data_IF_655242044147
#
_entry.id   IF_655242044147
#
_cell.length_a   1.000
_cell.length_b   1.000
_cell.length_c   1.000
_cell.angle_alpha   90.00
_cell.angle_beta   90.00
_cell.angle_gamma   90.00
#
_symmetry.space_group_name_H-M   'P 1'
#
loop_
_entity.id
_entity.type
_entity.pdbx_description
1 polymer ?
#
# COMPACT_ATOMS: atom_id res chain seq x y z
N UNK A 1 -0.43 9.05 -0.51
CA UNK A 1 -1.22 8.26 0.49
C UNK A 1 -0.17 7.12 0.45
N UNK A 2 -0.03 6.07 1.88
CA UNK A 2 0.39 5.18 1.58
C UNK A 2 -0.23 4.44 2.26
N UNK A 3 -0.84 3.11 1.32
CA UNK A 3 -1.73 1.97 2.06
C UNK A 3 -1.05 0.47 2.41
N UNK A 4 -1.29 0.37 3.79
CA UNK A 4 -0.22 -0.66 4.44
C UNK A 4 -1.24 -2.27 4.70
N UNK A 5 -0.57 -3.46 4.40
CA UNK A 5 -1.34 -4.64 5.21
C UNK A 5 -0.18 -4.88 5.84
N UNK A 6 -0.46 -5.13 7.55
CA UNK A 6 0.19 -5.31 8.38
C UNK A 6 0.18 -7.20 8.41
N UNK A 7 0.65 -8.20 8.04
CA UNK A 7 0.77 -9.65 8.71
C UNK A 7 1.45 -9.59 9.74
N UNK A 8 2.65 -8.88 9.81
CA UNK A 8 3.79 -8.93 10.94
C UNK A 8 4.16 -7.81 11.10
N UNK A 9 3.89 -6.84 11.24
CA UNK A 9 4.53 -5.61 11.84
C UNK A 9 5.43 -5.30 10.95
N UNK A 10 6.40 -5.86 10.04
CA UNK A 10 7.11 -5.30 9.25
C UNK A 10 6.49 -3.99 8.41
N UNK A 11 5.50 -4.73 7.45
CA UNK A 11 5.00 -3.72 6.45
C UNK A 11 4.96 -2.38 6.88
N UNK A 12 3.76 -2.35 8.15
CA UNK A 12 3.66 -1.15 8.76
C UNK A 12 5.03 -0.35 9.18
N UNK A 13 6.28 -0.63 9.50
CA UNK A 13 7.46 -0.07 9.89
C UNK A 13 8.12 0.68 8.70
N UNK A 14 7.92 -0.20 7.47
CA UNK A 14 8.36 0.22 6.25
C UNK A 14 7.53 1.37 5.85
N UNK A 15 5.90 1.23 5.82
CA UNK A 15 5.26 1.87 5.57
C UNK A 15 5.23 2.80 6.60
N UNK A 16 5.61 3.19 7.73
CA UNK A 16 6.01 4.64 8.53
C UNK A 16 6.72 5.30 7.75
N UNK A 17 7.92 4.33 7.78
CA UNK A 17 9.15 5.26 6.88
C UNK A 17 9.02 6.07 5.91
N UNK A 18 8.24 5.36 5.01
CA UNK A 18 7.96 5.92 3.69
C UNK A 18 7.40 7.15 3.78
N UNK A 19 5.65 7.03 4.51
CA UNK A 19 4.99 8.18 4.57
C UNK A 19 5.59 9.30 4.94
N UNK A 20 6.33 8.99 6.20
CA UNK A 20 6.95 10.12 7.00
C UNK A 20 7.87 10.72 5.69
N UNK A 21 8.33 9.64 4.74
CA UNK A 21 9.68 10.33 4.19
C UNK A 21 9.41 11.09 3.05
N UNK A 22 8.26 10.88 2.56
CA UNK A 22 7.41 11.39 1.44
C UNK A 22 6.72 12.36 2.04
N UNK A 23 6.34 12.72 2.85
CA UNK A 23 4.90 13.32 3.17
C UNK A 23 4.08 13.06 2.80
N UNK A 24 3.52 11.72 3.45
CA UNK A 24 2.13 11.20 2.72
C UNK A 24 1.49 10.83 3.95
N UNK A 25 0.01 10.69 3.61
CA UNK A 25 -0.69 10.16 4.97
C UNK A 25 -0.52 8.37 4.82
N UNK A 26 -0.82 7.65 5.99
CA UNK A 26 -0.67 6.27 6.22
C UNK A 26 -2.39 5.52 6.38
N UNK A 27 -2.60 4.64 5.70
CA UNK A 27 -3.86 3.80 5.46
C UNK A 27 -3.78 2.30 5.72
N UNK A 28 -4.83 1.63 6.72
CA UNK A 28 -4.46 0.56 6.99
C UNK A 28 -5.36 -0.06 5.61
N UNK A 29 -5.13 -1.01 4.98
CA UNK A 29 -5.96 -1.73 4.33
C UNK A 29 -6.66 -2.17 4.71
N UNK A 30 -6.34 -3.36 5.67
CA UNK A 30 -7.71 -3.88 6.58
C UNK A 30 -8.89 -3.18 6.58
N UNK A 31 -8.61 -2.25 7.28
CA UNK A 31 -9.53 -0.94 7.95
C UNK A 31 -10.24 -0.52 6.73
N UNK A 32 -9.38 0.03 5.73
CA UNK A 32 -10.05 0.54 4.39
C UNK A 32 -11.22 -0.59 4.02
N UNK A 33 -11.11 -2.24 4.10
CA UNK A 33 -11.84 -3.13 3.81
C UNK A 33 -12.92 -2.90 4.65
N UNK A 34 -12.75 -3.29 5.87
CA UNK A 34 -13.87 -3.29 6.79
C UNK A 34 -14.83 -2.50 6.84
N UNK A 35 -14.22 -0.92 6.35
CA UNK A 35 -14.89 0.35 6.17
C UNK A 35 -15.93 0.34 4.44
N UNK A 36 -15.40 -0.54 3.80
CA UNK A 36 -16.18 -0.61 2.56
C UNK A 36 -15.25 0.87 1.83
N UNK A 37 -14.86 1.08 2.28
CA UNK A 37 -13.79 2.16 1.69
C UNK A 37 -12.89 2.04 0.42
N UNK A 38 -13.05 2.29 -1.05
CA UNK A 38 -12.40 2.07 -1.86
C UNK A 38 -12.65 3.13 -2.68
N UNK A 39 -12.71 4.15 -2.28
CA UNK A 39 -12.71 5.35 -2.78
C UNK A 39 -11.26 6.13 -2.52
N UNK A 40 -10.31 6.31 -3.72
CA UNK A 40 -9.09 7.96 -2.81
C UNK A 40 -9.12 8.65 -4.32
N UNK A 41 -9.48 9.82 -3.98
CA UNK A 41 -9.16 11.00 -4.88
C UNK A 41 -7.61 11.49 -4.51
N UNK A 42 -6.60 11.34 -5.53
CA UNK A 42 -5.17 12.03 -5.37
C UNK A 42 -4.88 13.41 -5.31
N UNK A 43 -4.51 13.84 -4.63
CA UNK A 43 -4.01 15.64 -4.98
C UNK A 43 -3.44 15.71 -5.60
N UNK A 44 -2.83 16.62 -5.97
CA UNK A 44 -1.65 16.94 -7.04
C UNK A 44 -0.22 17.21 -6.26
N UNK A 45 0.46 16.25 -7.08
CA UNK A 45 1.84 16.03 -6.71
C UNK A 45 1.67 14.86 -5.57
N UNK A 46 0.73 14.23 -5.04
CA UNK A 46 0.45 13.18 -4.06
C UNK A 46 1.32 12.40 -4.77
N UNK A 47 1.84 11.03 -3.79
CA UNK A 47 2.28 9.58 -4.46
C UNK A 47 1.40 8.82 -4.03
N UNK A 48 0.81 7.54 -4.77
CA UNK A 48 0.43 6.76 -4.15
C UNK A 48 1.18 5.22 -4.07
N UNK A 49 1.42 5.00 -2.72
CA UNK A 49 1.99 3.77 -2.70
C UNK A 49 1.32 2.23 -1.78
N UNK A 50 1.39 1.34 -1.99
CA UNK A 50 1.24 -0.25 -1.43
C UNK A 50 2.52 -0.92 -0.69
N UNK A 51 2.13 -1.08 0.64
CA UNK A 51 3.18 -1.54 1.00
C UNK A 51 2.55 -3.34 1.80
N UNK A 52 3.21 -4.33 1.46
CA UNK A 52 2.58 -5.26 2.05
C UNK A 52 3.57 -6.65 1.59
N UNK A 53 3.82 -7.70 2.47
CA UNK A 53 3.96 -8.44 2.86
C UNK A 53 3.66 -9.43 1.41
N UNK A 54 4.82 -10.49 1.06
CA UNK A 54 4.46 -11.54 0.18
C UNK A 54 4.43 -12.64 0.40
N UNK A 55 3.42 -13.99 0.87
CA UNK A 55 4.07 -14.90 0.83
C UNK A 55 3.47 -15.94 -0.26
N UNK A 56 4.60 -16.80 -0.28
CA UNK A 56 5.07 -17.61 -1.24
C UNK A 56 4.08 -17.21 -2.77
N UNK A 57 4.90 -16.24 -3.02
CA UNK A 57 5.27 -15.27 -4.01
C UNK A 57 3.87 -14.47 -4.85
N UNK A 58 2.73 -15.31 -3.77
CA UNK A 58 1.64 -14.10 -4.09
C UNK A 58 1.21 -12.89 -3.13
N UNK A 59 1.13 -12.09 -3.18
CA UNK A 59 0.30 -10.60 -2.30
C UNK A 59 -0.65 -11.47 -1.04
N UNK A 60 -0.96 -10.98 -0.06
CA UNK A 60 -2.69 -11.66 0.63
C UNK A 60 -3.67 -11.46 -0.10
N UNK A 61 -4.63 -11.97 -0.16
CA UNK A 61 -5.85 -11.79 -1.05
C UNK A 61 -6.57 -10.69 -0.09
N UNK A 62 -6.24 -9.96 0.46
CA UNK A 62 -7.14 -9.00 1.30
C UNK A 62 -6.61 -7.37 0.04
N UNK A 63 -5.40 -7.98 -0.14
CA UNK A 63 -4.45 -6.58 -0.51
C UNK A 63 -4.92 -6.83 -2.03
N UNK A 64 -4.82 -8.05 -2.36
CA UNK A 64 -5.67 -8.49 -3.82
C UNK A 64 -6.89 -7.57 -4.61
N UNK A 65 -7.72 -7.97 -3.61
CA UNK A 65 -9.26 -7.67 -3.44
C UNK A 65 -9.26 -6.41 -3.23
N UNK A 66 -8.48 -5.47 -2.65
CA UNK A 66 -8.41 -4.21 -1.68
C UNK A 66 -8.11 -3.07 -3.80
N UNK A 67 -7.14 -3.96 -4.58
CA UNK A 67 -6.59 -3.10 -5.19
C UNK A 67 -7.56 -3.06 -6.53
N UNK A 68 -8.10 -4.52 -6.65
CA UNK A 68 -9.00 -4.66 -8.06
C UNK A 68 -10.30 -3.70 -7.49
N UNK A 69 -10.63 -3.27 -6.36
CA UNK A 69 -11.86 -3.11 -6.21
C UNK A 69 -11.37 -0.99 -6.09
N UNK A 70 -10.41 -0.99 -6.00
CA UNK A 70 -9.98 0.30 -5.42
C UNK A 70 -10.35 1.37 -6.63
N UNK A 71 -11.05 2.29 -6.49
CA UNK A 71 -11.29 3.66 -7.82
C UNK A 71 -10.54 4.59 -7.32
N UNK A 72 -9.50 4.67 -7.97
CA UNK A 72 -8.70 5.99 -8.38
C UNK A 72 -9.46 7.34 -8.53
N UNK A 73 -9.27 8.31 -8.42
CA UNK A 73 -9.65 9.74 -8.83
C UNK A 73 -8.36 10.51 -9.00
N UNK A 74 -7.80 11.21 -10.31
CA UNK A 74 -6.48 11.28 -10.35
C UNK A 74 -6.86 12.45 -11.32
N UNK A 75 -5.93 13.47 -11.81
CA UNK A 75 -5.63 14.44 -12.83
C UNK A 75 -4.31 14.46 -13.44
N UNK A 76 -4.03 14.20 -14.17
CA UNK A 76 -2.77 13.84 -14.82
C UNK A 76 -1.78 13.19 -14.65
N UNK A 77 -0.37 12.32 -15.20
CA UNK A 77 -0.01 11.20 -14.77
C UNK A 77 0.41 10.85 -13.11
N UNK A 78 -0.45 9.88 -12.81
CA UNK A 78 -0.02 9.79 -11.24
C UNK A 78 1.25 8.67 -10.76
N UNK A 79 1.59 9.08 -9.45
CA UNK A 79 3.04 8.55 -9.58
C UNK A 79 2.35 7.39 -8.31
N UNK A 80 2.39 6.04 -9.01
CA UNK A 80 2.39 5.29 -7.86
C UNK A 80 3.56 4.08 -8.13
N UNK A 81 3.58 3.47 -6.61
CA UNK A 81 4.58 2.31 -6.48
C UNK A 81 4.04 1.44 -5.66
N UNK A 82 4.93 0.14 -5.25
CA UNK A 82 4.81 -0.83 -4.67
C UNK A 82 6.03 -1.69 -3.91
N UNK A 83 5.99 -1.46 -2.56
CA UNK A 83 7.01 -2.47 -1.79
C UNK A 83 6.40 -3.59 -1.13
N UNK A 84 6.73 -4.71 -1.46
CA UNK A 84 6.60 -5.84 -0.91
C UNK A 84 7.91 -6.03 -0.08
N UNK A 85 7.13 -6.89 1.35
CA UNK A 85 8.29 -7.35 2.42
C UNK A 85 8.33 -8.78 2.53
N UNK A 86 9.38 -9.35 2.14
CA UNK A 86 9.84 -10.93 2.32
C UNK A 86 9.94 -11.21 4.09
N UNK A 87 8.85 -12.18 4.69
CA UNK A 87 8.80 -12.40 5.85
C UNK A 87 10.37 -13.10 6.26
N UNK A 88 11.36 -13.86 5.59
CA UNK A 88 12.06 -15.01 5.70
C UNK A 88 13.36 -14.94 4.82
N UNK A 89 13.54 -13.86 4.26
CA UNK A 89 15.04 -13.89 3.72
C UNK A 89 15.11 -12.17 3.15
N UNK A 90 15.63 -11.99 3.11
CA UNK A 90 16.66 -10.42 2.52
C UNK A 90 16.37 -9.97 1.20
N UNK A 91 15.04 -11.04 0.79
CA UNK A 91 14.87 -10.41 -0.49
C UNK A 91 13.82 -9.40 -0.06
N UNK A 92 13.82 -8.23 -0.94
CA UNK A 92 12.79 -7.17 -0.97
C UNK A 92 12.47 -6.83 -2.46
N UNK A 93 11.48 -6.64 -2.95
CA UNK A 93 11.10 -6.08 -4.10
C UNK A 93 10.52 -4.93 -4.06
N UNK A 94 10.88 -3.85 -4.91
CA UNK A 94 10.89 -2.49 -5.17
C UNK A 94 9.95 -2.65 -7.01
N UNK A 95 8.71 -2.26 -6.47
CA UNK A 95 8.00 -1.59 -8.13
C UNK A 95 7.19 -0.59 -8.19
#
# INVERSE_FOLDING_TARGET
MIYYFSGTGNSYAVAKKLAEALGEELTDIAEAVKAGNYKHTMLQGERLGFVFPVYAWAPPQTVTDFVKNLELYYSGDPYLFAVCTCGSSAGETID
#
